data_IF_188641598047
#
_entry.id   IF_188641598047
#
_cell.length_a   1.000
_cell.length_b   1.000
_cell.length_c   1.000
_cell.angle_alpha   90.00
_cell.angle_beta   90.00
_cell.angle_gamma   90.00
#
_symmetry.space_group_name_H-M   'P 1'
#
loop_
_entity.id
_entity.type
_entity.pdbx_description
1 polymer ?
#
# COMPACT_ATOMS: atom_id res chain seq x y z
N UNK A 1 2.94 2.34 4.70
CA UNK A 1 3.12 3.94 5.74
C UNK A 1 4.30 3.47 6.37
N UNK A 2 4.91 4.69 6.43
CA UNK A 2 5.66 4.68 7.88
C UNK A 2 5.37 5.56 8.63
N UNK A 3 4.72 5.26 9.91
CA UNK A 3 4.37 5.55 10.84
C UNK A 3 4.88 7.30 11.00
N UNK A 4 5.95 7.97 10.91
CA UNK A 4 6.31 9.05 11.21
C UNK A 4 6.12 9.69 9.77
N UNK A 5 6.14 9.42 8.51
CA UNK A 5 5.15 10.11 7.60
C UNK A 5 4.47 10.84 7.52
N UNK A 6 3.55 11.17 8.45
CA UNK A 6 2.39 12.08 8.55
C UNK A 6 2.48 13.35 8.06
N UNK A 7 0.99 13.37 7.93
CA UNK A 7 0.79 15.26 6.96
C UNK A 7 0.76 16.52 7.93
N UNK A 8 -0.33 15.73 9.18
CA UNK A 8 -0.81 16.20 10.23
C UNK A 8 -0.57 15.17 11.60
N UNK A 9 -0.52 15.65 12.77
CA UNK A 9 -0.93 15.05 14.01
C UNK A 9 -0.97 15.33 15.48
N UNK A 10 -1.33 15.75 16.32
CA UNK A 10 -1.55 15.46 17.48
C UNK A 10 -0.77 14.46 18.77
N UNK A 11 0.04 15.42 19.81
CA UNK A 11 0.48 14.34 20.84
C UNK A 11 1.92 13.44 20.74
N UNK A 12 1.60 12.94 18.94
CA UNK A 12 2.55 11.82 19.41
C UNK A 12 4.24 12.59 18.73
N UNK A 13 5.20 11.53 19.60
CA UNK A 13 6.39 11.71 19.48
C UNK A 13 7.10 10.83 18.76
N UNK A 14 8.33 11.10 17.72
CA UNK A 14 8.87 10.09 17.15
C UNK A 14 10.23 9.49 18.22
N UNK A 15 10.67 8.28 18.14
CA UNK A 15 12.16 8.33 17.92
C UNK A 15 12.89 7.29 17.51
N UNK A 16 14.48 7.02 17.13
CA UNK A 16 14.84 6.32 16.42
C UNK A 16 14.40 4.43 16.94
N UNK A 17 13.94 3.92 15.85
CA UNK A 17 13.59 2.55 15.88
C UNK A 17 15.26 1.40 15.97
N UNK A 18 14.63 0.29 16.81
CA UNK A 18 15.98 -0.71 16.45
C UNK A 18 15.50 -1.85 15.56
N UNK A 19 14.06 -1.78 14.92
CA UNK A 19 13.63 -2.33 13.96
C UNK A 19 14.36 -2.85 13.09
N UNK A 20 14.31 -4.02 12.33
CA UNK A 20 14.67 -4.42 10.49
C UNK A 20 14.51 -3.00 9.84
N UNK A 21 15.16 -2.49 8.95
CA UNK A 21 15.33 -1.60 8.06
C UNK A 21 15.58 0.12 8.88
N UNK A 22 15.87 0.00 9.99
CA UNK A 22 16.47 1.40 11.06
C UNK A 22 14.87 2.18 10.64
N UNK A 23 15.23 3.64 10.82
CA UNK A 23 14.07 4.81 10.53
C UNK A 23 13.71 5.28 11.98
N UNK A 24 12.89 6.25 11.98
CA UNK A 24 12.00 6.64 13.32
C UNK A 24 10.70 5.02 13.17
N UNK A 25 9.78 5.40 14.48
CA UNK A 25 8.98 5.53 15.04
C UNK A 25 8.01 5.75 16.00
N UNK A 26 6.47 6.25 15.95
CA UNK A 26 5.84 6.79 16.68
C UNK A 26 6.05 6.24 17.94
N UNK A 27 6.10 7.26 18.57
CA UNK A 27 5.50 6.91 20.56
C UNK A 27 5.09 7.60 21.08
N UNK A 28 4.86 7.57 22.89
CA UNK A 28 4.95 8.80 23.75
C UNK A 28 3.02 9.30 23.46
N UNK A 29 2.49 8.31 23.30
CA UNK A 29 1.43 8.70 22.85
C UNK A 29 0.32 8.66 24.03
N UNK A 30 -0.58 9.60 24.41
CA UNK A 30 -1.34 9.47 25.01
C UNK A 30 -2.88 9.24 24.29
N UNK A 31 -4.27 8.74 24.97
CA UNK A 31 -5.57 8.36 24.23
C UNK A 31 -6.04 9.82 23.80
N UNK A 32 -6.40 9.86 22.49
CA UNK A 32 -6.98 10.52 21.54
C UNK A 32 -5.81 11.32 20.56
N UNK A 33 -4.72 10.93 20.97
CA UNK A 33 -3.15 11.43 19.84
C UNK A 33 -3.40 10.74 18.38
N UNK A 34 -3.57 11.36 17.15
CA UNK A 34 -3.22 10.83 16.19
C UNK A 34 -2.76 11.80 15.63
N UNK A 35 -2.55 10.90 14.25
CA UNK A 35 -1.64 11.01 13.01
C UNK A 35 -2.57 11.11 11.75
N UNK A 36 -2.10 11.77 10.79
CA UNK A 36 -3.19 11.60 9.57
C UNK A 36 -2.26 11.56 8.58
N UNK A 37 -2.79 10.94 7.18
CA UNK A 37 -1.86 10.55 6.35
C UNK A 37 -2.81 10.31 5.18
N UNK A 38 -2.29 11.10 3.66
CA UNK A 38 -2.94 10.79 2.84
C UNK A 38 -2.66 9.91 1.78
N UNK A 39 -3.88 8.82 1.65
CA UNK A 39 -3.90 7.63 0.93
C UNK A 39 -4.99 7.52 -0.10
N UNK A 40 -4.34 6.49 -1.14
CA UNK A 40 -5.14 6.20 -2.51
C UNK A 40 -5.61 4.46 -2.39
N UNK A 41 -6.64 4.29 -1.87
CA UNK A 41 -7.22 3.42 -1.94
C UNK A 41 -7.78 3.06 -3.79
N UNK A 42 -6.81 1.99 -4.27
CA UNK A 42 -7.00 1.64 -5.85
C UNK A 42 -8.38 1.19 -6.07
N UNK A 43 -9.05 0.12 -4.89
CA UNK A 43 -9.73 -1.08 -5.22
C UNK A 43 -10.56 -1.40 -3.90
N UNK A 44 -11.95 -1.33 -4.08
CA UNK A 44 -12.58 -1.36 -2.71
C UNK A 44 -12.49 -3.25 -2.57
N UNK A 45 -12.90 -3.43 -1.17
CA UNK A 45 -12.52 -5.05 -1.02
C UNK A 45 -11.91 -4.85 0.44
N UNK A 46 -11.40 -6.04 0.91
CA UNK A 46 -11.05 -6.69 2.20
C UNK A 46 -9.55 -6.35 2.24
N UNK A 47 -8.83 -6.26 2.51
CA UNK A 47 -7.31 -5.78 2.72
C UNK A 47 -6.99 -6.54 4.23
N UNK A 48 -5.53 -7.25 4.17
CA UNK A 48 -5.26 -7.49 5.38
C UNK A 48 -4.16 -6.50 5.84
N UNK A 49 -4.68 -5.99 7.14
CA UNK A 49 -4.23 -4.38 7.47
C UNK A 49 -3.15 -5.08 8.62
N UNK A 50 -1.58 -4.87 8.53
CA UNK A 50 -0.31 -5.24 9.08
C UNK A 50 -0.13 -3.69 10.17
N UNK A 51 -0.20 -3.62 11.43
CA UNK A 51 0.87 -2.89 12.20
C UNK A 51 2.34 -3.51 12.85
N UNK A 52 3.14 -2.80 12.70
CA UNK A 52 4.12 -2.84 13.46
C UNK A 52 4.76 -2.65 13.94
N UNK A 53 4.61 -3.34 15.38
CA UNK A 53 4.17 -2.21 16.55
C UNK A 53 5.32 -2.96 18.00
N UNK A 54 5.62 -2.23 19.07
CA UNK A 54 6.24 -2.79 19.88
C UNK A 54 5.50 -2.05 21.35
N UNK A 55 5.81 -2.99 22.07
CA UNK A 55 4.26 -2.62 23.61
C UNK A 55 5.01 -3.45 24.62
N UNK A 56 5.51 -3.03 25.48
CA UNK A 56 6.21 -3.59 27.05
C UNK A 56 5.37 -4.42 27.81
N UNK A 57 4.34 -3.47 28.20
CA UNK A 57 3.46 -4.29 29.24
C UNK A 57 2.37 -4.35 29.38
N UNK A 58 1.55 -3.63 28.35
CA UNK A 58 0.33 -3.39 28.35
C UNK A 58 -0.03 -3.55 26.55
N UNK A 59 -1.56 -3.78 26.38
CA UNK A 59 -2.27 -3.56 25.20
C UNK A 59 -2.56 -2.59 25.23
N UNK A 60 -2.08 -2.08 23.08
CA UNK A 60 -2.79 -1.16 22.53
C UNK A 60 -4.26 -1.09 22.07
N UNK A 61 -4.42 0.13 21.83
CA UNK A 61 -5.47 -0.01 20.50
C UNK A 61 -5.37 1.15 19.72
N UNK A 62 -5.83 0.79 18.61
CA UNK A 62 -5.32 2.20 17.25
C UNK A 62 -7.02 2.29 16.52
N UNK A 63 -7.89 3.15 16.22
CA UNK A 63 -9.02 3.30 15.50
C UNK A 63 -8.48 4.44 14.58
N UNK A 64 -8.69 3.63 13.01
CA UNK A 64 -8.63 4.19 11.78
C UNK A 64 -9.53 4.48 11.21
N UNK A 65 -9.83 6.24 11.09
CA UNK A 65 -10.75 6.88 9.70
C UNK A 65 -10.38 7.24 8.67
N UNK A 66 -11.47 7.08 7.76
CA UNK A 66 -11.28 7.05 6.58
C UNK A 66 -12.24 8.83 6.68
N UNK A 67 -11.30 10.45 6.39
CA UNK A 67 -11.86 10.82 6.09
C UNK A 67 -11.55 12.27 4.52
N UNK A 68 -12.94 12.07 3.75
CA UNK A 68 -13.56 12.65 2.59
C UNK A 68 -14.55 13.61 2.53
N UNK A 69 -13.93 14.87 2.12
CA UNK A 69 -15.05 15.98 1.92
C UNK A 69 -15.52 16.44 3.63
N UNK A 70 -14.49 16.69 4.42
CA UNK A 70 -14.72 17.10 6.06
C UNK A 70 -15.59 15.68 6.63
N UNK A 71 -16.15 14.90 5.89
CA UNK A 71 -16.97 13.89 6.15
C UNK A 71 -16.02 12.86 6.98
N UNK A 72 -15.47 12.66 8.42
CA UNK A 72 -15.10 11.15 8.93
C UNK A 72 -15.79 10.05 9.36
N UNK A 73 -15.52 8.78 8.51
CA UNK A 73 -15.82 7.41 9.00
C UNK A 73 -14.45 6.57 9.61
N UNK A 74 -15.51 6.08 10.91
CA UNK A 74 -14.91 4.88 11.53
C UNK A 74 -14.41 3.91 10.83
N UNK A 75 -13.52 3.30 10.29
CA UNK A 75 -13.35 2.16 9.49
C UNK A 75 -12.81 1.04 10.35
N UNK A 76 -12.87 0.88 11.24
CA UNK A 76 -11.96 -0.49 12.34
C UNK A 76 -11.71 0.40 13.30
N UNK A 77 -11.47 -0.31 14.23
CA UNK A 77 -10.64 -0.36 15.65
C UNK A 77 -9.99 -2.05 16.46
N UNK A 78 -8.50 -1.76 16.40
CA UNK A 78 -7.95 -2.98 16.29
C UNK A 78 -6.88 -2.67 17.66
N UNK A 79 -7.13 -3.89 18.14
CA UNK A 79 -6.37 -3.99 19.51
C UNK A 79 -4.97 -4.59 19.64
N UNK A 80 -4.12 -4.45 19.95
CA UNK A 80 -2.71 -4.32 19.71
C UNK A 80 -2.08 -5.28 20.68
N UNK A 81 -1.24 -6.27 20.71
CA UNK A 81 -1.03 -7.22 21.56
C UNK A 81 0.52 -6.36 22.35
N UNK A 82 0.47 -6.90 23.42
CA UNK A 82 2.10 -6.46 24.33
C UNK A 82 3.31 -7.73 23.11
N UNK A 83 4.15 -6.90 23.28
CA UNK A 83 5.39 -7.83 22.65
C UNK A 83 6.84 -7.98 23.54
N UNK A 84 6.49 -7.19 25.14
CA UNK A 84 7.80 -7.99 25.71
C UNK A 84 8.42 -6.81 25.93
N UNK A 85 8.29 -5.17 25.37
CA UNK A 85 9.34 -4.51 24.98
C UNK A 85 8.98 -3.12 24.36
N UNK A 86 9.35 -1.95 24.36
CA UNK A 86 9.13 -0.53 23.70
C UNK A 86 9.59 -0.97 22.31
N UNK A 87 10.83 -1.69 22.29
CA UNK A 87 11.68 -1.85 21.23
C UNK A 87 11.71 -3.17 20.17
N UNK A 88 10.77 -4.38 20.95
CA UNK A 88 10.67 -5.53 20.66
C UNK A 88 9.05 -5.45 19.77
N UNK A 89 9.77 -5.54 18.52
CA UNK A 89 8.79 -5.44 17.09
C UNK A 89 7.95 -6.66 17.28
N UNK A 90 7.13 -6.33 16.64
CA UNK A 90 6.30 -7.93 16.11
C UNK A 90 5.31 -7.19 15.24
N UNK A 91 4.32 -7.99 13.88
CA UNK A 91 3.62 -7.37 13.58
C UNK A 91 2.20 -8.04 13.95
N UNK A 92 1.13 -7.25 13.70
CA UNK A 92 0.26 -7.66 14.11
C UNK A 92 -0.64 -7.75 12.89
N UNK A 93 -1.92 -9.00 12.44
CA UNK A 93 -2.76 -8.70 11.35
C UNK A 93 -3.74 -8.62 12.00
N UNK A 94 -4.19 -7.48 10.99
CA UNK A 94 -6.00 -7.67 11.02
C UNK A 94 -6.70 -7.13 10.05
N UNK A 95 -7.79 -8.07 9.38
CA UNK A 95 -9.04 -7.49 8.26
C UNK A 95 -9.43 -6.32 8.47
N UNK A 96 -9.42 -5.29 7.46
CA UNK A 96 -10.27 -3.99 6.86
C UNK A 96 -11.02 -3.82 6.00
N UNK A 97 -12.78 -3.86 5.64
CA UNK A 97 -12.40 -3.28 4.38
C UNK A 97 -12.79 -2.09 4.14
N UNK A 98 -12.74 -1.74 2.91
CA UNK A 98 -11.71 -0.03 2.34
C UNK A 98 -12.43 -0.11 0.56
N UNK A 99 -13.13 0.98 1.12
CA UNK A 99 -13.82 1.76 -0.28
C UNK A 99 -12.83 1.97 -1.38
N UNK A 100 -12.68 2.04 -2.71
CA UNK A 100 -11.70 2.91 -3.62
C UNK A 100 -11.62 4.52 -3.59
N UNK A 101 -10.75 5.30 -3.29
CA UNK A 101 -11.06 6.63 -3.46
C UNK A 101 -9.66 7.49 -3.11
N UNK A 102 -9.76 8.21 -3.21
CA UNK A 102 -8.98 9.41 -1.72
C UNK A 102 -9.29 9.73 -1.14
N UNK A 103 -8.22 9.83 0.12
CA UNK A 103 -9.20 10.01 1.69
C UNK A 103 -7.54 10.64 2.65
N UNK A 104 -8.15 11.06 3.52
CA UNK A 104 -6.80 11.51 4.41
C UNK A 104 -7.33 9.88 5.60
N UNK A 105 -6.31 9.17 5.59
CA UNK A 105 -6.63 7.96 6.88
C UNK A 105 -6.13 8.87 8.01
N UNK A 106 -7.11 8.71 8.87
CA UNK A 106 -6.91 8.84 10.36
C UNK A 106 -6.54 8.05 11.17
N UNK A 107 -5.26 7.93 11.93
CA UNK A 107 -5.04 6.67 13.13
C UNK A 107 -4.88 7.85 14.81
N UNK A 108 -6.07 7.28 15.50
CA UNK A 108 -6.21 7.80 16.68
C UNK A 108 -5.91 6.41 17.60
N UNK A 109 -5.01 6.85 18.60
CA UNK A 109 -5.09 6.39 19.37
C UNK A 109 -5.96 6.12 20.72
N UNK A 110 -6.75 4.88 20.52
CA UNK A 110 -8.08 4.59 21.54
C UNK A 110 -7.35 4.30 22.64
N UNK A 111 -6.32 3.47 23.04
CA UNK A 111 -5.72 2.83 24.45
C UNK A 111 -4.51 3.13 23.75
N UNK A 112 -3.44 3.62 24.38
CA UNK A 112 -1.91 4.14 24.18
C UNK A 112 -1.21 2.83 24.77
N UNK A 113 -0.10 2.72 25.31
CA UNK A 113 0.95 1.74 25.56
C UNK A 113 1.84 1.47 24.41
N UNK A 114 2.10 1.42 23.36
CA UNK A 114 2.49 0.81 22.41
C UNK A 114 3.52 2.31 21.23
N UNK A 115 4.32 1.44 20.75
CA UNK A 115 5.06 1.70 19.37
C UNK A 115 4.48 1.67 17.85
N UNK A 116 4.63 2.23 16.97
CA UNK A 116 4.25 1.97 16.01
C UNK A 116 4.89 2.60 14.73
N UNK A 117 5.84 1.24 13.94
CA UNK A 117 6.78 1.77 12.82
C UNK A 117 6.15 2.04 11.64
N UNK A 118 5.28 1.05 11.22
CA UNK A 118 4.76 1.37 9.86
C UNK A 118 3.52 0.62 9.80
N UNK A 119 2.56 0.94 8.71
CA UNK A 119 1.22 -0.30 8.76
C UNK A 119 1.51 -0.08 6.91
N UNK A 120 0.82 -1.27 7.02
CA UNK A 120 0.47 -1.43 5.18
C UNK A 120 -0.36 -2.35 5.47
N UNK A 121 -1.35 -2.16 4.13
CA UNK A 121 -2.47 -2.61 3.58
C UNK A 121 -1.98 -3.63 2.39
N UNK A 122 -2.52 -4.86 2.49
CA UNK A 122 -2.83 -5.87 1.75
C UNK A 122 -3.94 -6.40 1.02
N UNK A 123 -4.21 -5.73 -0.37
CA UNK A 123 -5.03 -6.07 -0.92
C UNK A 123 -5.58 -7.97 -0.47
N UNK A 124 -6.37 -8.11 -0.07
CA UNK A 124 -6.74 -10.00 0.16
C UNK A 124 -7.70 -10.28 -0.47
N UNK A 125 -8.11 -10.78 -1.81
CA UNK A 125 -8.60 -11.75 -2.64
C UNK A 125 -9.85 -12.91 -1.92
N UNK A 126 -10.01 -12.29 -0.74
CA UNK A 126 -10.75 -13.51 0.14
C UNK A 126 -11.85 -13.92 -0.09
N UNK A 127 -12.14 -13.99 -1.46
CA UNK A 127 -13.08 -14.39 -2.57
C UNK A 127 -13.59 -15.90 -2.29
N UNK A 128 -13.33 -16.67 -0.82
CA UNK A 128 -14.01 -18.05 -0.65
C UNK A 128 -15.03 -17.82 -0.65
N UNK A 129 -15.56 -17.64 -2.50
CA UNK A 129 -17.28 -18.30 -2.71
C UNK A 129 -16.66 -19.58 -3.57
N UNK A 130 -16.56 -20.78 -2.91
CA UNK A 130 -17.18 -22.00 -3.75
C UNK A 130 -17.86 -21.77 -4.81
N UNK A 131 -17.17 -21.27 -6.05
CA UNK A 131 -17.88 -21.73 -7.02
C UNK A 131 -16.43 -21.11 -8.23
N UNK A 132 -15.95 -21.92 -8.92
CA UNK A 132 -14.92 -21.97 -10.00
C UNK A 132 -15.12 -20.88 -10.85
N UNK A 133 -14.32 -19.28 -10.27
CA UNK A 133 -13.87 -19.01 -11.53
C UNK A 133 -12.34 -18.23 -10.63
N UNK A 134 -11.13 -18.72 -11.26
CA UNK A 134 -9.67 -17.51 -10.45
C UNK A 134 -10.26 -16.25 -10.94
N UNK A 135 -10.76 -15.50 -10.61
CA UNK A 135 -10.16 -13.90 -10.66
C UNK A 135 -8.25 -14.10 -9.77
N UNK A 136 -7.70 -14.13 -10.21
CA UNK A 136 -6.57 -14.20 -10.17
C UNK A 136 -5.68 -12.69 -11.01
N UNK A 137 -5.99 -11.53 -10.17
CA UNK A 137 -5.43 -10.23 -11.26
C UNK A 137 -4.35 -10.81 -10.53
N UNK A 138 -3.76 -10.93 -12.12
CA UNK A 138 -2.15 -10.93 -12.60
C UNK A 138 -1.14 -9.86 -11.21
N UNK A 139 -0.23 -10.78 -10.89
CA UNK A 139 0.31 -9.63 -9.82
C UNK A 139 1.64 -9.48 -10.96
N UNK A 140 1.85 -8.21 -10.66
CA UNK A 140 2.97 -8.14 -11.86
C UNK A 140 3.54 -6.73 -11.26
N UNK A 141 5.23 -6.92 -11.04
CA UNK A 141 6.04 -5.94 -10.79
C UNK A 141 6.59 -5.38 -12.33
N UNK A 142 7.08 -4.18 -11.56
CA UNK A 142 7.29 -2.62 -12.75
C UNK A 142 8.68 -2.56 -12.07
N UNK A 143 9.92 -2.30 -12.51
CA UNK A 143 11.53 -2.19 -12.07
C UNK A 143 12.19 -2.08 -13.24
N UNK A 144 13.10 -0.84 -13.26
CA UNK A 144 12.84 0.09 -11.83
C UNK A 144 11.88 1.63 -12.27
N UNK A 145 11.27 1.62 -11.04
CA UNK A 145 9.87 2.53 -11.32
C UNK A 145 10.32 3.59 -9.58
N UNK A 146 10.78 5.28 -10.08
CA UNK A 146 10.79 5.93 -10.89
C UNK A 146 11.53 5.17 -11.96
N UNK A 147 11.71 5.01 -13.39
CA UNK A 147 13.13 5.04 -14.45
C UNK A 147 13.51 5.69 -15.27
N UNK A 148 14.48 5.55 -15.56
CA UNK A 148 15.28 6.34 -16.65
C UNK A 148 15.20 6.03 -17.78
N UNK A 149 15.63 5.21 -18.92
CA UNK A 149 15.58 4.56 -20.08
C UNK A 149 14.81 3.26 -20.47
N UNK A 150 14.85 2.30 -19.65
CA UNK A 150 14.21 1.51 -18.95
C UNK A 150 13.17 0.86 -17.99
N UNK A 151 12.34 -0.41 -18.12
CA UNK A 151 11.14 -0.91 -17.46
C UNK A 151 11.31 -1.92 -17.90
N UNK A 152 11.44 -2.84 -16.52
CA UNK A 152 11.19 -4.26 -16.85
C UNK A 152 9.72 -5.01 -16.64
N UNK A 153 8.85 -5.11 -16.86
CA UNK A 153 7.91 -5.65 -16.36
C UNK A 153 7.73 -7.09 -16.07
N UNK A 154 7.49 -7.77 -15.21
CA UNK A 154 7.53 -9.47 -14.72
C UNK A 154 6.54 -10.10 -14.03
N UNK A 155 5.55 -11.20 -14.65
CA UNK A 155 4.85 -11.85 -13.49
C UNK A 155 5.31 -12.53 -13.04
N UNK A 156 4.48 -13.41 -12.22
CA UNK A 156 4.58 -14.41 -11.03
C UNK A 156 4.03 -15.84 -11.95
N UNK A 157 4.31 -16.92 -11.28
CA UNK A 157 4.73 -18.07 -11.87
C UNK A 157 3.03 -18.21 -12.65
N UNK A 158 3.37 -19.02 -14.17
CA UNK A 158 2.23 -19.63 -14.44
C UNK A 158 1.42 -18.21 -15.36
N UNK A 159 1.71 -17.54 -15.27
CA UNK A 159 0.67 -16.00 -16.11
C UNK A 159 1.68 -15.10 -17.15
N UNK A 160 0.84 -14.87 -18.40
CA UNK A 160 2.29 -14.32 -19.06
C UNK A 160 1.25 -13.15 -19.34
N UNK A 161 2.51 -12.50 -19.97
CA UNK A 161 2.07 -10.88 -20.29
C UNK A 161 1.58 -11.29 -22.22
N UNK A 162 0.34 -10.76 -22.27
CA UNK A 162 0.21 -10.50 -24.09
C UNK A 162 0.21 -9.12 -24.69
N UNK A 163 -0.53 -7.99 -23.74
CA UNK A 163 0.02 -6.92 -24.65
C UNK A 163 0.33 -5.80 -23.13
N UNK A 164 0.85 -4.89 -23.98
CA UNK A 164 1.16 -3.69 -22.85
C UNK A 164 0.77 -2.30 -23.75
N UNK A 165 -0.05 -1.64 -23.40
CA UNK A 165 -0.10 0.11 -23.47
C UNK A 165 0.04 0.87 -22.51
N UNK A 166 0.90 2.02 -23.76
CA UNK A 166 1.12 3.05 -22.49
C UNK A 166 0.39 4.36 -22.90
N UNK A 167 0.03 4.62 -21.41
CA UNK A 167 -0.72 6.35 -22.03
C UNK A 167 0.25 7.40 -21.23
N UNK A 168 -0.07 8.40 -21.35
CA UNK A 168 0.12 9.77 -21.22
C UNK A 168 -0.49 10.15 -20.44
N UNK A 169 -0.69 11.58 -19.23
CA UNK A 169 -1.47 12.03 -18.82
C UNK A 169 -2.42 12.12 -19.47
N UNK A 170 -2.78 12.78 -20.74
CA UNK A 170 -3.40 13.19 -21.20
C UNK A 170 -4.47 11.87 -21.82
N UNK A 171 -4.67 10.74 -21.61
CA UNK A 171 -4.84 9.55 -22.12
C UNK A 171 -4.29 9.38 -23.22
N UNK A 172 -3.47 9.78 -23.91
CA UNK A 172 -2.93 9.28 -25.52
C UNK A 172 -1.68 8.68 -25.62
N UNK A 173 -2.40 7.41 -26.28
CA UNK A 173 -1.15 6.38 -26.12
C UNK A 173 0.27 6.79 -26.85
N UNK A 174 1.06 6.19 -26.35
CA UNK A 174 2.45 6.45 -26.48
C UNK A 174 3.22 5.32 -26.90
N UNK A 175 2.93 4.12 -26.82
CA UNK A 175 3.36 3.07 -26.94
C UNK A 175 2.78 1.61 -27.02
N UNK A 176 2.15 0.92 -27.70
CA UNK A 176 1.71 -0.55 -27.65
C UNK A 176 2.30 -1.44 -28.10
N UNK A 177 2.56 -2.16 -27.19
CA UNK A 177 3.27 -3.78 -27.53
C UNK A 177 1.83 -5.42 -27.64
N UNK A 178 2.02 -5.66 -28.77
CA UNK A 178 1.21 -6.91 -28.71
C UNK A 178 1.56 -8.37 -28.94
N UNK A 179 1.04 -9.53 -28.37
CA UNK A 179 1.27 -10.77 -28.93
C UNK A 179 2.89 -10.97 -28.50
N UNK A 180 3.09 -10.51 -27.03
CA UNK A 180 4.17 -10.52 -25.96
C UNK A 180 4.27 -12.64 -25.36
N UNK A 181 3.83 -12.80 -25.27
CA UNK A 181 3.09 -14.38 -24.35
C UNK A 181 4.82 -14.40 -23.64
N UNK A 182 4.92 -13.47 -23.13
CA UNK A 182 6.14 -14.42 -22.00
C UNK A 182 5.92 -13.44 -20.41
N UNK A 183 6.55 -14.17 -19.72
CA UNK A 183 6.37 -13.75 -18.11
C UNK A 183 7.51 -12.93 -17.93
N UNK A 184 8.07 -12.29 -18.56
CA UNK A 184 8.72 -10.68 -18.60
C UNK A 184 9.17 -10.05 -19.79
N UNK A 185 9.12 -8.66 -19.70
CA UNK A 185 8.97 -7.86 -20.79
C UNK A 185 9.75 -6.51 -20.12
N UNK A 186 11.22 -6.06 -21.42
CA UNK A 186 12.06 -5.01 -20.83
C UNK A 186 11.41 -4.04 -21.87
N UNK A 187 10.72 -3.13 -21.84
CA UNK A 187 10.41 -2.08 -22.69
C UNK A 187 11.71 -0.97 -22.83
N UNK A 188 12.04 -0.16 -23.63
CA UNK A 188 12.83 0.83 -24.23
C UNK A 188 12.38 1.76 -24.33
N UNK A 189 12.25 3.06 -23.77
CA UNK A 189 11.90 4.08 -23.50
C UNK A 189 12.27 5.51 -23.38
N UNK A 190 13.57 5.17 -23.72
CA UNK A 190 14.62 6.02 -24.03
C UNK A 190 13.58 7.56 -24.84
N UNK A 191 13.06 7.31 -25.47
CA UNK A 191 12.25 8.60 -26.26
C UNK A 191 10.86 9.40 -25.79
N UNK A 192 10.37 8.82 -24.29
CA UNK A 192 9.89 9.42 -23.25
C UNK A 192 10.29 10.83 -22.57
N UNK A 193 9.72 12.26 -22.37
CA UNK A 193 9.91 13.02 -21.79
C UNK A 193 9.39 12.58 -20.50
N UNK A 194 10.68 13.05 -19.64
CA UNK A 194 10.74 12.96 -17.85
C UNK A 194 9.00 13.20 -17.64
N UNK A 195 8.19 12.73 -16.76
CA UNK A 195 7.52 12.41 -16.54
C UNK A 195 6.10 11.71 -15.81
N UNK A 196 4.55 11.70 -15.79
CA UNK A 196 4.11 10.50 -15.28
C UNK A 196 3.36 9.62 -16.27
N UNK A 197 3.25 8.50 -16.35
CA UNK A 197 2.25 7.60 -17.33
C UNK A 197 1.73 6.46 -16.79
N UNK A 198 0.71 5.98 -17.74
CA UNK A 198 0.12 4.96 -17.29
C UNK A 198 -0.07 3.91 -17.61
N UNK A 199 0.46 2.17 -17.59
CA UNK A 199 0.72 1.65 -18.15
C UNK A 199 0.33 0.16 -18.08
N UNK A 200 -1.00 -0.26 -19.06
CA UNK A 200 -2.05 -0.88 -19.04
C UNK A 200 -0.96 -2.26 -19.42
N UNK A 201 -1.54 -3.46 -18.86
CA UNK A 201 -1.25 -4.73 -19.20
C UNK A 201 -2.41 -5.71 -18.96
N UNK A 202 -2.37 -6.26 -20.17
CA UNK A 202 -3.33 -7.29 -20.56
C UNK A 202 -2.14 -9.04 -20.17
N UNK A 203 -2.81 -9.89 -19.52
CA UNK A 203 -2.48 -11.19 -19.34
C UNK A 203 -3.34 -11.98 -19.45
N UNK A 204 -3.34 -13.52 -19.45
CA UNK A 204 -4.24 -14.46 -19.65
C UNK A 204 -4.99 -14.56 -18.26
N UNK A 205 -4.49 -13.63 -17.57
CA UNK A 205 -5.28 -13.59 -16.31
C UNK A 205 -5.90 -12.25 -16.14
N UNK A 206 -6.17 -11.59 -16.55
CA UNK A 206 -6.72 -10.06 -16.33
C UNK A 206 -5.86 -8.97 -17.33
N UNK A 207 -6.54 -7.78 -16.98
CA UNK A 207 -5.86 -6.57 -16.94
C UNK A 207 -5.77 -5.67 -16.06
N UNK A 208 -4.40 -5.22 -15.88
CA UNK A 208 -4.17 -3.83 -14.79
C UNK A 208 -3.56 -3.09 -15.35
N UNK A 209 -3.61 -1.49 -14.37
CA UNK A 209 -3.15 -0.59 -15.24
C UNK A 209 -2.33 0.11 -13.52
N UNK A 210 -0.94 0.46 -14.19
CA UNK A 210 -0.14 0.75 -13.22
C UNK A 210 0.35 2.32 -13.86
N UNK A 211 0.92 3.59 -12.49
CA UNK A 211 1.43 4.59 -12.70
C UNK A 211 2.82 3.85 -12.70
N UNK A 212 3.98 4.92 -13.42
CA UNK A 212 5.47 5.01 -14.10
C UNK A 212 5.35 6.05 -13.75
N UNK A 213 6.91 6.57 -13.58
CA UNK A 213 7.60 8.02 -13.74
C UNK A 213 8.92 7.66 -14.24
N UNK A 214 9.03 8.58 -15.15
CA UNK A 214 10.41 9.10 -15.88
C UNK A 214 10.72 10.16 -15.39
N UNK A 215 12.13 10.04 -15.42
CA UNK A 215 12.81 10.89 -14.59
C UNK A 215 13.55 11.69 -16.07
#
# INVERSE_FOLDING_TARGET
IQAESYTNQSGLATENTSDTGGGLNIGYSDVNDYAEYPVFISESGIYDLNFRIAAQNQTGRIELSLIENETSEVVGSFNLPTTGGWQSWATNTHEINLEAGVYTLKLRVALAGFNLNWMEFLYSDNNLNTNTLENTTPYISLYPNPFNNSLTLKTTLNNHIDSIELYDISGRIVLTKTEINASSKMLNLEGLTSGSYFVKITTNKGTITKKIIKY
#
